data_IF_631526352537
#
_entry.id   IF_631526352537
#
_cell.length_a   1.000
_cell.length_b   1.000
_cell.length_c   1.000
_cell.angle_alpha   90.00
_cell.angle_beta   90.00
_cell.angle_gamma   90.00
#
_symmetry.space_group_name_H-M   'P 1'
#
loop_
_entity.id
_entity.type
_entity.pdbx_description
1 polymer ?
#
# COMPACT_ATOMS: atom_id res chain seq x y z
N UNK A 1 19.56 -8.06 -6.09
CA UNK A 1 18.23 -7.13 -6.49
C UNK A 1 17.00 -8.05 -6.33
N UNK A 2 15.96 -7.97 -5.71
CA UNK A 2 14.94 -8.63 -5.52
C UNK A 2 14.36 -8.59 -6.19
N UNK A 3 13.73 -10.32 -6.23
CA UNK A 3 13.21 -10.31 -7.83
C UNK A 3 11.54 -11.04 -7.04
N UNK A 4 10.27 -11.36 -7.66
CA UNK A 4 9.11 -11.50 -7.34
C UNK A 4 9.05 -12.47 -7.34
N UNK A 5 8.50 -13.27 -5.81
CA UNK A 5 9.25 -14.87 -5.66
C UNK A 5 7.63 -15.58 -6.55
N UNK A 6 7.59 -16.93 -6.35
CA UNK A 6 6.53 -17.67 -6.84
C UNK A 6 5.05 -17.20 -6.70
N UNK A 7 4.73 -16.74 -5.36
CA UNK A 7 3.63 -16.68 -5.00
C UNK A 7 2.77 -15.31 -5.76
N UNK A 8 4.25 -13.93 -5.36
CA UNK A 8 3.84 -12.64 -6.12
C UNK A 8 3.78 -13.11 -7.56
N UNK A 9 4.85 -13.71 -8.31
CA UNK A 9 5.05 -14.24 -9.97
C UNK A 9 3.06 -14.28 -10.32
N UNK A 10 2.72 -15.51 -9.25
CA UNK A 10 1.11 -15.95 -9.47
C UNK A 10 0.26 -15.09 -9.30
N UNK A 11 0.50 -13.79 -8.40
CA UNK A 11 -0.53 -12.65 -8.32
C UNK A 11 -0.57 -12.09 -9.23
N UNK A 12 0.91 -11.51 -10.02
CA UNK A 12 0.84 -10.30 -11.06
C UNK A 12 0.76 -11.09 -12.69
N UNK A 13 0.27 -12.46 -12.48
CA UNK A 13 -0.25 -14.04 -13.43
C UNK A 13 -1.62 -13.41 -13.46
N UNK A 14 -2.15 -14.06 -12.89
CA UNK A 14 -3.87 -13.59 -12.56
C UNK A 14 -4.26 -12.04 -12.68
N UNK A 15 -3.27 -11.15 -12.16
CA UNK A 15 -3.42 -9.86 -13.29
C UNK A 15 -3.56 -9.56 -14.15
N UNK A 16 -2.65 -10.33 -14.93
CA UNK A 16 -2.42 -10.23 -16.28
C UNK A 16 -3.64 -11.17 -17.10
N UNK A 17 -4.42 -12.15 -16.80
CA UNK A 17 -5.75 -12.69 -16.95
C UNK A 17 -6.88 -12.47 -16.70
N UNK A 18 -6.89 -11.17 -16.36
CA UNK A 18 -8.19 -10.27 -16.21
C UNK A 18 -8.61 -9.48 -17.55
N UNK A 19 -10.17 -9.86 -18.13
CA UNK A 19 -10.20 -8.92 -19.11
C UNK A 19 -10.13 -7.46 -19.07
N UNK A 20 -10.15 -6.99 -18.14
CA UNK A 20 -9.69 -5.15 -17.69
C UNK A 20 -8.70 -4.93 -17.62
N UNK A 21 -7.63 -5.59 -17.39
CA UNK A 21 -6.17 -5.28 -17.77
C UNK A 21 -5.41 -5.58 -19.05
N UNK A 22 -5.01 -4.52 -19.74
CA UNK A 22 -3.99 -4.72 -20.67
C UNK A 22 -3.13 -4.97 -21.02
N UNK A 23 -2.22 -5.88 -21.70
CA UNK A 23 -0.87 -6.39 -21.58
C UNK A 23 0.00 -4.84 -21.00
N UNK A 24 0.06 -3.35 -21.57
CA UNK A 24 0.74 -2.75 -21.35
C UNK A 24 0.64 -2.58 -19.76
N UNK A 25 -0.15 -2.21 -19.24
CA UNK A 25 -0.86 -2.00 -17.55
C UNK A 25 -0.51 -2.83 -16.68
N UNK A 26 -0.26 -3.98 -17.08
CA UNK A 26 0.94 -5.59 -16.48
C UNK A 26 1.96 -5.46 -16.63
N UNK A 27 2.67 -5.02 -17.88
CA UNK A 27 4.04 -5.11 -17.90
C UNK A 27 4.72 -3.74 -17.29
N UNK A 28 3.67 -2.65 -16.76
CA UNK A 28 4.12 -1.40 -16.23
C UNK A 28 3.83 -1.53 -14.50
N UNK A 29 2.91 -2.68 -14.38
CA UNK A 29 3.44 -2.58 -12.52
C UNK A 29 4.35 -3.74 -12.55
N UNK A 30 4.29 -4.48 -13.30
CA UNK A 30 6.04 -5.69 -13.30
C UNK A 30 7.01 -4.62 -12.94
N UNK A 31 7.48 -3.75 -14.08
CA UNK A 31 8.25 -3.19 -14.37
C UNK A 31 8.64 -2.25 -12.85
N UNK A 32 7.58 -1.66 -12.58
CA UNK A 32 7.14 -0.85 -11.60
C UNK A 32 7.78 -1.46 -10.07
N UNK A 33 7.42 -2.57 -9.66
CA UNK A 33 7.78 -3.68 -8.72
C UNK A 33 9.00 -3.84 -8.46
N UNK A 34 9.92 -4.39 -10.09
CA UNK A 34 10.98 -4.50 -10.49
C UNK A 34 12.13 -3.58 -10.28
N UNK A 35 11.97 -2.49 -10.54
CA UNK A 35 12.62 -1.35 -10.18
C UNK A 35 12.77 -1.12 -8.96
N UNK A 36 12.36 -1.47 -7.72
CA UNK A 36 12.37 -0.98 -6.35
C UNK A 36 12.18 -2.33 -5.43
N UNK A 37 13.86 -2.78 -5.48
CA UNK A 37 14.20 -4.23 -4.81
C UNK A 37 13.60 -4.15 -3.13
N UNK A 38 13.53 -2.82 -2.61
CA UNK A 38 12.77 -2.83 -1.03
C UNK A 38 11.29 -2.92 -1.31
N UNK A 39 10.77 -2.59 -1.92
CA UNK A 39 9.07 -2.77 -2.27
C UNK A 39 8.74 -4.30 -3.06
N UNK A 40 9.99 -4.61 -3.91
CA UNK A 40 9.82 -6.07 -4.51
C UNK A 40 10.05 -7.14 -3.05
N UNK A 41 10.57 -6.90 -2.06
CA UNK A 41 10.91 -8.35 -1.05
C UNK A 41 9.85 -7.94 0.11
N UNK A 42 9.33 -6.58 -0.09
CA UNK A 42 8.20 -6.20 1.14
C UNK A 42 6.99 -7.02 0.59
N UNK A 43 6.43 -6.82 -0.93
CA UNK A 43 5.54 -7.73 -1.72
C UNK A 43 5.45 -8.96 -1.79
N UNK A 44 7.16 -9.61 -2.12
CA UNK A 44 7.19 -10.83 -1.69
C UNK A 44 6.73 -11.46 -0.31
N UNK A 45 7.23 -10.85 0.84
CA UNK A 45 6.71 -11.49 1.92
C UNK A 45 5.00 -11.00 2.60
N UNK A 46 4.06 -10.28 1.96
CA UNK A 46 2.97 -10.07 1.99
C UNK A 46 2.42 -11.07 1.19
N UNK A 47 2.37 -11.50 -0.05
CA UNK A 47 2.07 -12.47 -1.18
C UNK A 47 2.41 -14.15 0.10
N UNK A 48 3.65 -14.17 0.75
CA UNK A 48 4.02 -15.41 0.84
C UNK A 48 3.28 -15.98 2.62
N UNK A 49 2.58 -14.52 2.92
CA UNK A 49 1.88 -14.72 4.12
C UNK A 49 0.81 -14.89 4.08
N UNK A 50 0.22 -14.55 2.72
CA UNK A 50 -0.92 -14.97 2.33
C UNK A 50 -2.03 -13.15 2.80
N UNK A 51 -1.20 -12.28 2.74
CA UNK A 51 -1.80 -10.84 3.15
C UNK A 51 -2.25 -9.80 2.00
N UNK A 52 -1.10 -11.15 0.94
CA UNK A 52 -1.62 -9.98 -0.47
C UNK A 52 -1.79 -11.55 -1.65
N UNK A 53 -3.14 -11.58 -1.70
CA UNK A 53 -3.66 -12.46 -3.05
C UNK A 53 -4.23 -11.98 -4.32
N UNK A 54 -3.99 -10.54 -4.53
CA UNK A 54 -4.56 -10.25 -5.95
C UNK A 54 -4.23 -8.66 -5.80
N UNK A 55 -3.82 -8.45 -6.71
CA UNK A 55 -3.96 -6.93 -7.26
C UNK A 55 -5.71 -6.74 -8.47
N UNK A 56 -6.19 -5.64 -7.96
CA UNK A 56 -7.28 -5.68 -9.54
C UNK A 56 -7.49 -4.21 -9.61
N UNK A 57 -7.01 -3.81 -10.81
CA UNK A 57 -7.31 -2.26 -11.52
C UNK A 57 -8.10 -1.55 -11.22
N UNK A 58 -8.20 -0.25 -10.65
CA UNK A 58 -8.86 0.73 -10.68
C UNK A 58 -9.91 0.79 -12.64
N UNK A 59 -10.67 0.75 -12.39
CA UNK A 59 -11.80 1.35 -13.09
C UNK A 59 -12.60 2.56 -13.33
N UNK A 60 -11.51 3.46 -14.35
CA UNK A 60 -12.31 4.83 -14.04
C UNK A 60 -12.87 5.69 -13.47
N UNK A 61 -13.10 6.36 -12.50
CA UNK A 61 -13.93 7.99 -12.20
C UNK A 61 -14.17 7.56 -10.72
N UNK A 62 -14.14 6.55 -9.82
CA UNK A 62 -14.32 6.17 -8.76
C UNK A 62 -13.78 5.71 -7.43
N UNK A 63 -11.93 5.29 -8.15
CA UNK A 63 -11.32 4.23 -7.39
C UNK A 63 -10.63 5.45 -6.34
N UNK A 64 -9.72 4.95 -5.09
CA UNK A 64 -9.22 5.41 -4.39
C UNK A 64 -7.88 6.30 -5.39
N UNK A 65 -7.42 7.56 -5.12
CA UNK A 65 -6.07 8.21 -5.52
C UNK A 65 -4.85 7.28 -5.36
N UNK A 66 -4.67 6.68 -4.20
CA UNK A 66 -3.98 5.98 -3.46
C UNK A 66 -3.92 4.26 -3.51
N UNK A 67 -5.05 4.14 -4.47
CA UNK A 67 -5.39 2.25 -4.68
C UNK A 67 -6.24 2.06 -3.19
N UNK A 68 -6.28 1.21 -2.70
CA UNK A 68 -6.83 0.48 -1.11
C UNK A 68 -6.74 -0.85 -1.36
N UNK A 69 -6.75 -1.87 0.11
CA UNK A 69 -6.55 -2.78 0.71
C UNK A 69 -7.26 -3.19 1.52
N UNK A 70 -7.88 -4.44 1.15
CA UNK A 70 -8.84 -5.14 2.30
C UNK A 70 -8.53 -5.85 3.05
N UNK A 71 -7.94 -6.25 4.42
CA UNK A 71 -7.48 -6.89 5.15
C UNK A 71 -8.37 -8.45 5.33
N UNK A 72 -9.39 -8.28 4.88
CA UNK A 72 -10.80 -9.96 5.18
C UNK A 72 -10.50 -10.43 4.00
N UNK A 73 -10.10 -10.72 2.67
CA UNK A 73 -9.69 -10.99 0.93
C UNK A 73 -8.39 -10.84 0.78
N UNK A 74 -7.39 -9.89 1.06
CA UNK A 74 -6.17 -9.57 0.93
C UNK A 74 -5.76 -8.90 -0.37
N UNK A 75 -6.63 -8.88 -1.13
CA UNK A 75 -6.93 -7.59 -2.22
C UNK A 75 -6.59 -6.28 -2.29
N UNK A 76 -5.71 -5.85 -2.95
CA UNK A 76 -5.16 -4.37 -3.49
C UNK A 76 -6.23 -4.18 -4.32
N UNK A 77 -6.46 -2.93 -4.52
CA UNK A 77 -7.03 -2.34 -5.85
C UNK A 77 -6.24 -1.27 -6.09
N UNK A 78 -5.92 -0.94 -7.57
CA UNK A 78 -4.60 -0.23 -7.77
C UNK A 78 -5.90 0.86 -8.31
N UNK A 79 -5.30 1.97 -8.24
CA UNK A 79 -5.17 3.47 -8.60
C UNK A 79 -5.47 3.25 -10.20
N UNK A 80 -6.29 3.78 -10.74
CA UNK A 80 -6.25 4.00 -12.25
C UNK A 80 -4.98 4.63 -12.72
N UNK A 81 -4.30 3.94 -13.44
CA UNK A 81 -3.50 4.24 -14.02
C UNK A 81 -2.95 4.22 -15.77
N UNK A 82 -2.17 4.89 -16.48
CA UNK A 82 -2.46 4.60 -17.56
C UNK A 82 -1.42 3.57 -18.40
N UNK A 83 -1.77 3.04 -19.30
CA UNK A 83 -1.15 1.76 -19.82
C UNK A 83 0.06 2.06 -20.30
N UNK A 84 1.09 1.44 -19.89
CA UNK A 84 2.61 1.54 -20.52
C UNK A 84 3.41 0.66 -20.24
N UNK A 85 4.94 0.86 -20.63
CA UNK A 85 5.51 -0.53 -20.49
C UNK A 85 6.59 -0.18 -19.49
N UNK A 86 6.76 1.43 -19.25
CA UNK A 86 7.72 1.82 -18.51
C UNK A 86 7.11 2.03 -16.96
N UNK A 87 7.89 1.89 -15.40
CA UNK A 87 7.74 2.21 -14.23
C UNK A 87 7.25 3.89 -14.34
N UNK A 88 6.38 3.87 -13.74
CA UNK A 88 5.95 5.22 -12.91
C UNK A 88 6.32 5.52 -11.77
N UNK A 89 6.38 6.50 -11.18
CA UNK A 89 6.40 7.70 -9.99
C UNK A 89 5.30 7.01 -9.08
N UNK A 90 4.19 7.63 -9.88
CA UNK A 90 2.78 7.58 -9.17
C UNK A 90 2.22 6.21 -8.99
N UNK A 91 2.30 5.25 -9.89
CA UNK A 91 2.12 4.01 -9.83
C UNK A 91 3.18 3.56 -8.28
N UNK A 92 4.47 3.95 -8.24
CA UNK A 92 5.18 3.23 -7.42
C UNK A 92 5.01 4.21 -5.98
N UNK A 93 4.49 5.30 -5.77
CA UNK A 93 4.51 5.92 -4.72
C UNK A 93 2.80 5.33 -4.19
N UNK A 94 1.80 4.86 -5.20
CA UNK A 94 0.60 3.90 -4.66
C UNK A 94 0.91 2.58 -4.17
N UNK A 95 1.61 1.90 -4.91
CA UNK A 95 2.20 0.61 -4.36
C UNK A 95 2.54 0.49 -2.57
N UNK A 96 4.05 1.36 -2.88
CA UNK A 96 4.22 1.81 -1.16
C UNK A 96 3.40 1.92 -0.28
N UNK A 97 2.10 2.79 -0.42
CA UNK A 97 1.28 3.31 0.34
C UNK A 97 0.63 2.17 1.13
N UNK A 98 0.50 1.55 -0.73
CA UNK A 98 -0.35 -0.07 0.09
C UNK A 98 0.26 -0.98 0.58
N UNK A 99 1.45 -1.11 0.15
CA UNK A 99 2.27 -2.18 1.10
C UNK A 99 2.37 -1.55 2.59
N UNK A 100 2.56 -0.46 2.95
CA UNK A 100 2.34 0.32 4.43
C UNK A 100 0.97 0.09 5.11
N UNK A 101 0.00 -0.06 4.03
CA UNK A 101 -1.26 -0.37 4.42
C UNK A 101 -1.29 -1.49 4.96
N UNK A 102 -0.97 -2.60 4.06
CA UNK A 102 -0.80 -4.22 4.77
C UNK A 102 0.15 -4.60 5.99
N UNK A 103 0.92 -3.43 5.91
CA UNK A 103 1.58 -3.56 7.00
C UNK A 103 0.94 -3.60 8.14
N UNK A 104 0.27 -1.99 8.30
CA UNK A 104 -0.63 -1.95 9.34
C UNK A 104 -1.52 -2.70 9.19
N UNK A 105 -2.58 -2.85 8.70
CA UNK A 105 -3.65 -4.13 9.01
C UNK A 105 -3.07 -5.49 9.53
N UNK A 106 -1.79 -5.67 9.44
CA UNK A 106 -1.78 -7.06 9.85
C UNK A 106 -0.66 -6.42 11.19
N UNK A 107 -0.96 -5.49 11.95
CA UNK A 107 0.25 -5.09 13.04
C UNK A 107 -0.82 -5.35 14.19
N UNK A 108 -0.70 -4.88 15.23
CA UNK A 108 -1.36 -5.23 16.66
C UNK A 108 -1.10 -3.41 17.02
N UNK A 109 -1.83 -3.49 18.15
CA UNK A 109 -1.45 -2.20 19.02
C UNK A 109 -2.07 -2.48 20.19
N UNK A 110 -1.00 -1.96 21.12
CA UNK A 110 -2.08 -2.05 22.93
C UNK A 110 -2.73 -1.16 22.61
N UNK A 111 -3.78 -1.46 23.47
CA UNK A 111 -4.97 -0.79 24.11
C UNK A 111 -4.16 -0.16 25.32
N UNK A 112 -5.61 0.71 25.97
CA UNK A 112 -5.59 1.14 27.30
C UNK A 112 -5.56 0.20 28.29
N UNK A 113 -5.80 -0.76 28.40
CA UNK A 113 -5.39 -2.02 29.19
C UNK A 113 -4.24 -2.46 29.33
N UNK A 114 -3.12 -2.22 28.26
CA UNK A 114 -1.77 -3.09 27.80
C UNK A 114 -2.14 -3.99 27.19
N UNK A 115 -3.66 -4.26 26.45
CA UNK A 115 -3.61 -5.83 25.76
C UNK A 115 -2.87 -5.48 24.05
N UNK A 116 -2.28 -6.15 23.80
CA UNK A 116 -2.25 -6.56 22.19
C UNK A 116 -3.48 -6.46 21.54
N UNK A 117 -3.82 -5.97 20.87
CA UNK A 117 -5.44 -5.77 19.60
C UNK A 117 -4.83 -5.91 18.72
N UNK A 118 -5.66 -6.70 17.47
CA UNK A 118 -5.20 -6.82 16.32
C UNK A 118 -5.91 -5.92 16.01
N UNK A 119 -5.08 -4.63 14.52
CA UNK A 119 -5.79 -3.50 13.73
C UNK A 119 -7.11 -4.44 12.96
N UNK A 120 -7.65 -3.60 13.29
CA UNK A 120 -9.51 -4.02 12.35
C UNK A 120 -9.46 -3.82 11.23
N UNK A 121 -10.01 -4.00 10.30
CA UNK A 121 -10.90 -3.45 9.07
C UNK A 121 -11.21 -2.28 8.94
N UNK A 122 -11.66 -1.86 9.87
CA UNK A 122 -12.79 -0.42 10.28
C UNK A 122 -11.32 0.45 10.36
N UNK A 123 -10.24 0.00 11.39
CA UNK A 123 -9.15 1.10 11.53
C UNK A 123 -7.98 1.17 10.12
N UNK A 124 -8.71 0.33 9.02
CA UNK A 124 -7.49 -0.07 8.13
C UNK A 124 -8.52 0.75 6.67
N UNK A 125 -9.51 0.49 6.99
CA UNK A 125 -10.69 1.46 6.10
C UNK A 125 -10.72 2.84 6.67
N UNK A 126 -10.35 3.50 8.01
CA UNK A 126 -10.71 4.87 8.34
C UNK A 126 -9.24 5.51 7.38
N UNK A 127 -7.55 5.26 7.66
CA UNK A 127 -6.75 4.99 7.06
C UNK A 127 -6.80 5.71 5.62
N UNK A 128 -7.68 4.45 5.06
CA UNK A 128 -7.53 4.65 3.48
C UNK A 128 -8.56 5.98 2.98
N UNK A 129 -9.58 5.49 3.44
CA UNK A 129 -10.45 7.03 3.49
C UNK A 129 -10.06 8.34 3.69
N UNK A 130 -9.59 8.82 4.82
CA UNK A 130 -8.47 9.84 5.13
C UNK A 130 -7.74 10.13 4.11
N UNK A 131 -6.79 9.26 3.70
CA UNK A 131 -5.95 9.55 2.90
C UNK A 131 -6.02 10.06 1.33
N UNK A 132 -7.83 9.06 1.27
CA UNK A 132 -8.26 9.71 -0.21
C UNK A 132 -9.11 10.46 -0.19
N UNK A 133 -10.00 11.11 1.18
CA UNK A 133 -10.56 11.93 0.94
C UNK A 133 -10.29 13.27 0.42
N UNK A 134 -8.15 13.44 0.14
CA UNK A 134 -8.06 14.78 -0.12
C UNK A 134 -7.38 14.02 -1.52
N UNK A 135 -7.35 14.99 -2.94
CA UNK A 135 -6.36 14.75 -3.81
C UNK A 135 -4.58 15.08 -3.34
N UNK A 136 -4.79 16.29 -2.46
CA UNK A 136 -3.70 16.87 -1.98
C UNK A 136 -2.83 15.94 -1.25
N UNK A 137 -3.68 15.62 0.05
CA UNK A 137 -3.34 14.34 0.81
C UNK A 137 -2.50 13.15 0.26
N UNK A 138 -3.52 12.68 -1.02
CA UNK A 138 -2.48 11.37 -1.51
C UNK A 138 -1.59 11.88 -2.34
N UNK A 139 -1.47 12.95 -2.87
CA UNK A 139 -0.22 13.28 -3.74
C UNK A 139 1.12 13.39 -2.18
N UNK A 140 0.60 13.97 -1.43
CA UNK A 140 1.80 14.52 -0.64
C UNK A 140 2.29 13.23 0.14
N UNK A 141 1.61 12.01 0.32
CA UNK A 141 1.68 10.63 0.96
C UNK A 141 2.54 9.74 -0.19
N UNK A 142 1.91 9.90 -1.08
CA UNK A 142 2.95 9.15 -2.23
C UNK A 142 4.11 9.99 -2.96
N UNK A 143 4.38 11.55 -2.73
CA UNK A 143 5.78 11.56 -2.32
C UNK A 143 6.35 11.49 -1.38
N UNK A 144 5.85 11.46 -0.50
CA UNK A 144 6.57 11.16 0.87
C UNK A 144 6.83 9.97 0.58
N UNK A 145 6.42 8.74 0.30
CA UNK A 145 6.81 7.76 0.92
C UNK A 145 8.00 7.27 -0.77
N UNK A 146 7.92 8.24 -1.17
CA UNK A 146 9.13 8.05 -2.23
C UNK A 146 10.56 9.01 -2.83
N UNK A 147 10.46 9.65 -1.24
CA UNK A 147 11.02 10.93 -1.17
C UNK A 147 12.31 10.28 -0.28
N UNK A 148 13.34 9.97 -0.43
CA UNK A 148 14.62 9.81 0.45
C UNK A 148 14.90 10.83 1.46
N UNK A 149 15.45 10.76 2.60
CA UNK A 149 15.68 12.04 3.45
C UNK A 149 17.00 12.46 2.74
N UNK A 150 17.70 11.36 2.70
CA UNK A 150 19.10 11.84 1.77
C UNK A 150 19.23 11.39 0.85
N UNK A 151 19.19 12.47 -0.53
CA UNK A 151 18.95 12.08 -1.95
C UNK A 151 20.55 11.14 -1.91
N UNK A 152 21.54 11.33 -1.61
CA UNK A 152 22.56 10.96 -1.92
C UNK A 152 23.17 9.44 -1.35
N UNK A 153 22.31 9.00 -0.48
CA UNK A 153 22.26 7.66 -0.03
C UNK A 153 21.23 7.13 0.01
N UNK A 154 21.87 5.54 -1.00
CA UNK A 154 20.70 4.73 -1.85
C UNK A 154 19.65 3.98 -0.72
N UNK A 155 20.58 4.31 0.55
CA UNK A 155 19.94 3.87 1.69
C UNK A 155 19.28 4.42 2.83
N UNK A 156 19.11 5.52 2.58
CA UNK A 156 18.56 6.53 3.38
C UNK A 156 16.78 6.46 3.13
N UNK A 157 16.67 6.60 4.79
CA UNK A 157 15.13 6.28 4.89
C UNK A 157 14.35 7.11 3.53
N UNK A 158 13.00 6.71 3.57
CA UNK A 158 11.69 7.65 3.00
C UNK A 158 11.95 8.44 3.94
N UNK A 159 10.91 9.57 3.57
CA UNK A 159 10.29 10.59 4.51
C UNK A 159 9.08 10.33 5.10
N UNK A 160 8.42 9.11 4.52
CA UNK A 160 7.49 8.17 5.03
C UNK A 160 7.66 6.17 4.73
N UNK A 161 8.12 5.95 5.59
CA UNK A 161 7.64 4.17 5.65
C UNK A 161 7.29 3.33 6.58
N UNK A 162 6.08 4.02 7.37
CA UNK A 162 5.43 3.18 8.44
C UNK A 162 4.15 3.51 8.73
N UNK A 163 3.00 2.97 8.93
CA UNK A 163 1.93 3.83 9.59
C UNK A 163 2.08 2.47 11.11
N UNK A 164 2.20 3.73 11.77
CA UNK A 164 2.61 2.92 13.51
C UNK A 164 0.76 3.54 13.71
N UNK A 165 0.10 2.46 14.14
CA UNK A 165 -1.24 2.58 15.17
C UNK A 165 -0.54 3.10 16.38
N UNK A 166 -1.23 4.55 16.88
CA UNK A 166 -1.21 4.72 17.65
C UNK A 166 -0.94 4.14 19.44
N UNK A 167 -0.40 3.75 19.79
CA UNK A 167 -0.38 2.92 21.31
C UNK A 167 -1.11 3.98 22.63
N UNK A 168 -1.78 3.66 22.84
CA UNK A 168 -2.64 4.40 24.04
C UNK A 168 -2.71 5.94 23.81
N UNK A 169 -4.20 6.77 23.90
CA UNK A 169 -4.81 7.26 24.70
C UNK A 169 -5.83 7.47 23.52
N UNK A 170 -6.95 7.28 23.40
CA UNK A 170 -8.39 8.43 23.48
C UNK A 170 -8.43 7.80 24.82
N UNK A 171 -8.38 8.83 25.70
CA UNK A 171 -8.46 9.15 27.17
C UNK A 171 -9.28 10.47 26.78
N UNK A 172 -10.78 10.23 27.11
CA UNK A 172 -11.83 10.81 27.55
C UNK A 172 -11.51 12.54 27.36
N UNK A 173 -12.08 12.36 25.94
CA UNK A 173 -13.34 14.45 26.43
C UNK A 173 -14.45 13.99 26.58
N UNK A 174 -14.60 14.50 28.35
CA UNK A 174 -15.81 14.99 28.84
C UNK A 174 -15.66 15.52 30.23
N UNK A 175 -15.22 16.45 30.97
CA UNK A 175 -15.13 16.98 32.06
C UNK A 175 -15.74 18.22 31.90
N UNK A 176 -16.58 18.40 31.56
CA UNK A 176 -17.42 20.00 31.91
C UNK A 176 -17.46 20.27 33.18
N UNK A 177 -16.32 22.09 33.23
CA UNK A 177 -16.40 22.57 34.09
C UNK A 177 -17.20 23.96 33.76
#
# INVERSE_FOLDING_TARGET
>A
MANANTQLQSILTQFAGRSDVSPDQESQLRATIASDPDLTQRLNQEAASGHLKAFVPGVGGSEPLTGSYDKASGIVTLPAFEPGSAPTTNLRGSLRLQEMGMRFANSSYMDANQQSQPVTQDMVTNLQATINSSPTLASEMKRAVTTAIDSKDPKSPMLLENFSPLSGTVGRVLDFV
#
